data_IF_066908172318
#
_entry.id   IF_066908172318
#
_cell.length_a   1.000
_cell.length_b   1.000
_cell.length_c   1.000
_cell.angle_alpha   90.00
_cell.angle_beta   90.00
_cell.angle_gamma   90.00
#
_symmetry.space_group_name_H-M   'P 1'
#
loop_
_entity.id
_entity.type
_entity.pdbx_description
1 polymer ?
#
# COMPACT_ATOMS: atom_id res chain seq x y z
N UNK A 1 53.20 44.80 56.67
CA UNK A 1 54.20 44.57 55.70
C UNK A 1 53.84 43.53 55.54
N UNK A 2 54.22 43.01 54.29
CA UNK A 2 53.59 41.86 53.29
C UNK A 2 54.30 40.77 53.74
N UNK A 3 53.30 39.12 53.75
CA UNK A 3 53.75 38.33 54.00
C UNK A 3 53.51 37.35 53.03
N UNK A 4 54.26 37.10 52.08
CA UNK A 4 53.85 36.51 50.64
C UNK A 4 54.17 34.75 50.93
N UNK A 5 52.80 33.88 50.36
CA UNK A 5 52.43 33.00 50.23
C UNK A 5 53.00 32.64 48.90
N UNK A 6 53.05 31.60 48.55
CA UNK A 6 53.36 30.37 47.90
C UNK A 6 52.67 29.47 48.11
N UNK A 7 51.98 28.84 46.95
CA UNK A 7 51.52 27.57 46.54
C UNK A 7 51.23 27.51 45.03
N UNK A 8 51.45 26.60 44.54
CA UNK A 8 50.94 25.85 43.41
C UNK A 8 49.45 25.26 43.30
N UNK A 9 48.25 25.37 42.60
CA UNK A 9 47.35 24.31 42.41
C UNK A 9 46.79 24.27 40.97
N UNK A 10 46.96 23.30 40.28
CA UNK A 10 46.21 22.68 38.72
C UNK A 10 44.97 22.57 39.04
N UNK A 11 43.85 23.44 38.36
CA UNK A 11 42.84 23.39 38.05
C UNK A 11 42.83 22.79 36.72
N UNK A 12 42.14 21.32 36.33
CA UNK A 12 41.67 20.74 35.14
C UNK A 12 40.83 21.07 34.51
N UNK A 13 39.95 21.93 33.12
CA UNK A 13 39.43 22.57 32.57
C UNK A 13 38.40 21.46 32.12
N UNK A 14 37.31 21.37 32.82
CA UNK A 14 36.25 20.57 32.63
C UNK A 14 35.46 20.72 30.75
N UNK A 15 36.19 20.23 30.01
CA UNK A 15 35.18 20.05 28.95
C UNK A 15 33.94 19.62 29.05
N UNK A 16 33.04 20.52 29.25
CA UNK A 16 31.24 19.98 28.72
C UNK A 16 31.21 19.96 27.61
N UNK A 17 31.44 18.38 26.85
CA UNK A 17 30.81 17.93 26.33
C UNK A 17 28.87 17.94 25.99
N UNK A 18 28.11 18.96 25.47
CA UNK A 18 27.12 18.66 25.58
C UNK A 18 26.91 17.74 24.53
N UNK A 19 26.65 16.65 24.92
CA UNK A 19 26.69 15.30 23.86
C UNK A 19 24.69 15.70 23.58
N UNK A 20 24.53 16.56 22.54
CA UNK A 20 22.69 16.66 22.50
C UNK A 20 22.61 14.97 21.82
N UNK A 21 22.33 13.87 22.59
CA UNK A 21 21.92 12.52 22.21
C UNK A 21 20.36 13.13 20.87
N UNK A 22 21.15 13.62 19.64
CA UNK A 22 20.11 13.28 18.92
C UNK A 22 19.10 12.18 19.02
N UNK A 23 18.17 12.03 19.47
CA UNK A 23 16.86 11.19 19.81
C UNK A 23 16.43 10.98 18.01
N UNK A 24 17.12 9.11 17.83
CA UNK A 24 16.18 8.95 16.94
C UNK A 24 14.98 8.86 16.38
N UNK A 25 14.18 10.47 16.60
CA UNK A 25 12.95 10.34 16.37
C UNK A 25 12.41 9.96 14.61
N UNK A 26 12.82 8.06 15.03
CA UNK A 26 11.89 7.76 13.91
C UNK A 26 10.88 8.61 13.66
N UNK A 27 10.42 8.92 12.68
CA UNK A 27 9.63 10.13 11.94
C UNK A 27 8.27 8.48 12.33
N UNK A 28 7.71 9.06 13.44
CA UNK A 28 6.59 7.77 13.39
C UNK A 28 5.17 8.27 12.80
N UNK A 29 4.44 7.28 12.25
CA UNK A 29 3.06 7.59 12.23
C UNK A 29 2.71 7.82 13.41
N UNK A 30 1.32 9.48 12.66
CA UNK A 30 0.70 9.80 13.95
C UNK A 30 0.15 8.86 14.88
N UNK A 31 0.44 8.67 16.20
CA UNK A 31 -0.42 8.25 17.05
C UNK A 31 -2.01 8.46 16.96
N UNK A 32 -2.27 9.25 15.94
CA UNK A 32 -4.02 9.60 15.60
C UNK A 32 -3.92 8.42 14.89
N UNK A 33 -3.65 7.71 14.02
CA UNK A 33 -3.93 6.44 13.10
C UNK A 33 -4.25 5.72 13.76
N UNK A 34 -3.73 5.13 14.84
CA UNK A 34 -4.38 4.10 15.93
C UNK A 34 -5.53 3.97 16.33
N UNK A 35 -5.71 2.51 16.41
CA UNK A 35 -7.39 2.18 17.01
C UNK A 35 -7.90 1.42 15.95
N UNK A 36 -9.21 1.14 16.49
CA UNK A 36 -9.93 0.38 15.21
C UNK A 36 -10.69 1.17 14.26
N UNK A 37 -10.80 0.78 13.52
CA UNK A 37 -11.43 1.65 12.12
C UNK A 37 -12.59 0.43 11.50
N UNK A 38 -13.53 0.47 10.78
CA UNK A 38 -14.45 0.02 10.57
C UNK A 38 -13.98 0.12 8.37
N UNK A 39 -14.08 -0.82 7.90
CA UNK A 39 -13.78 -1.01 6.56
C UNK A 39 -15.44 0.02 5.52
N UNK A 40 -14.73 1.39 5.20
CA UNK A 40 -16.15 1.77 4.77
C UNK A 40 -16.26 1.72 2.98
N UNK A 41 -15.11 1.91 2.51
CA UNK A 41 -14.99 1.78 1.07
C UNK A 41 -13.59 1.41 0.72
N UNK A 42 -13.71 1.02 -0.68
CA UNK A 42 -12.13 1.00 -1.50
C UNK A 42 -12.69 1.76 -2.67
N UNK A 43 -12.00 2.75 -3.63
CA UNK A 43 -12.43 3.51 -4.75
C UNK A 43 -10.94 3.09 -5.40
N UNK A 44 -11.42 1.83 -6.41
CA UNK A 44 -9.97 1.73 -7.55
C UNK A 44 -10.11 2.15 -8.69
N UNK A 45 -9.13 2.47 -9.19
CA UNK A 45 -8.79 2.51 -10.96
C UNK A 45 -7.84 1.76 -11.18
N UNK A 46 -7.93 0.62 -12.09
CA UNK A 46 -7.16 -0.68 -12.43
C UNK A 46 -6.79 -0.15 -13.84
N UNK A 47 -5.55 -0.96 -14.81
CA UNK A 47 -5.41 -1.09 -15.98
C UNK A 47 -4.55 -2.50 -15.90
N UNK A 48 -5.19 -3.51 -16.60
CA UNK A 48 -4.04 -4.94 -16.66
C UNK A 48 -4.19 -5.10 -18.32
N UNK A 49 -2.87 -5.26 -18.58
CA UNK A 49 -1.99 -5.57 -19.78
C UNK A 49 -2.18 -6.95 -20.07
N UNK A 50 -2.19 -7.83 -20.77
CA UNK A 50 -1.82 -8.97 -20.90
C UNK A 50 -1.59 -9.37 -22.20
N UNK A 51 -0.28 -9.85 -22.71
CA UNK A 51 0.42 -9.53 -23.80
C UNK A 51 1.11 -11.46 -23.97
N UNK A 52 0.60 -12.05 -24.87
CA UNK A 52 1.50 -13.42 -25.53
C UNK A 52 1.84 -13.21 -27.04
N UNK A 53 2.71 -13.69 -27.08
CA UNK A 53 3.07 -14.29 -29.20
C UNK A 53 2.57 -15.60 -29.22
N UNK A 54 1.73 -15.85 -30.60
CA UNK A 54 1.16 -17.40 -31.29
C UNK A 54 1.94 -17.26 -32.64
N UNK A 55 2.58 -18.49 -32.92
CA UNK A 55 2.66 -18.62 -34.15
C UNK A 55 3.18 -17.39 -34.70
N UNK A 56 4.07 -16.24 -34.28
CA UNK A 56 4.58 -15.11 -35.06
C UNK A 56 3.50 -13.80 -34.88
N UNK A 57 2.10 -13.85 -34.03
CA UNK A 57 1.11 -13.06 -33.70
C UNK A 57 0.97 -12.76 -32.77
N UNK A 58 1.23 -11.51 -32.90
CA UNK A 58 1.53 -10.95 -31.14
C UNK A 58 0.09 -10.28 -30.80
N UNK A 59 -0.57 -10.60 -29.51
CA UNK A 59 -2.08 -10.13 -29.14
C UNK A 59 -1.75 -9.73 -27.71
N UNK A 60 -2.15 -8.35 -27.93
CA UNK A 60 -2.34 -7.23 -26.34
C UNK A 60 -3.46 -7.31 -26.29
N UNK A 61 -4.23 -7.49 -25.01
CA UNK A 61 -5.20 -7.13 -24.26
C UNK A 61 -5.51 -6.48 -23.30
N UNK A 62 -5.82 -4.73 -23.41
CA UNK A 62 -5.92 -3.94 -22.25
C UNK A 62 -7.48 -3.95 -21.76
N UNK A 63 -7.20 -4.41 -20.10
CA UNK A 63 -8.63 -4.17 -19.56
C UNK A 63 -8.61 -3.15 -18.40
N UNK A 64 -9.35 -2.15 -18.18
CA UNK A 64 -8.99 -1.26 -17.42
C UNK A 64 -10.86 -1.24 -16.63
N UNK A 65 -10.84 -0.74 -15.58
CA UNK A 65 -11.76 -0.75 -14.34
C UNK A 65 -11.63 0.49 -13.54
N UNK A 66 -12.56 1.37 -13.47
CA UNK A 66 -13.19 2.10 -12.06
C UNK A 66 -14.16 1.79 -11.50
N UNK A 67 -13.83 1.71 -10.21
CA UNK A 67 -14.94 1.32 -9.23
C UNK A 67 -14.82 1.52 -7.78
N UNK A 68 -16.37 1.81 -6.78
CA UNK A 68 -16.46 1.81 -5.43
C UNK A 68 -16.98 0.85 -5.35
N UNK A 69 -16.34 0.02 -4.26
CA UNK A 69 -17.17 -1.04 -3.97
C UNK A 69 -18.50 -0.83 -2.78
N UNK A 70 -19.17 -1.51 -3.07
CA UNK A 70 -20.17 -1.99 -1.92
C UNK A 70 -20.52 -2.68 -0.94
N UNK A 71 -21.44 -2.99 -0.05
CA UNK A 71 -21.52 -3.59 1.23
C UNK A 71 -20.56 -4.36 1.68
N UNK A 72 -19.83 -3.03 2.19
CA UNK A 72 -18.17 -3.31 2.75
C UNK A 72 -18.78 -3.68 4.14
N UNK A 73 -18.03 -4.41 5.28
CA UNK A 73 -18.12 -5.26 6.21
C UNK A 73 -16.63 -5.37 6.27
N UNK A 74 -16.42 -5.62 7.95
CA UNK A 74 -15.43 -5.71 8.31
C UNK A 74 -14.28 -4.80 9.24
N UNK A 75 -13.42 -4.63 9.87
CA UNK A 75 -12.65 -3.93 10.83
C UNK A 75 -11.33 -4.06 10.50
N UNK A 76 -10.62 -3.09 10.77
CA UNK A 76 -9.23 -2.97 10.22
C UNK A 76 -8.65 -2.55 12.08
N UNK A 77 -8.02 -2.57 12.97
CA UNK A 77 -7.12 -2.74 13.78
C UNK A 77 -5.92 -2.06 13.31
N UNK A 78 -5.03 -0.67 13.80
CA UNK A 78 -4.07 -0.28 13.69
C UNK A 78 -3.21 -0.29 14.85
N UNK A 79 -2.08 -0.91 15.32
CA UNK A 79 -1.27 -0.52 16.08
C UNK A 79 -0.15 -0.05 15.55
N UNK A 80 0.55 0.54 16.37
CA UNK A 80 2.16 1.24 16.02
C UNK A 80 2.62 0.69 15.01
N UNK A 81 2.80 -0.88 14.55
CA UNK A 81 3.67 -1.68 13.54
C UNK A 81 3.21 -2.29 12.89
N UNK A 82 1.71 -2.77 13.34
CA UNK A 82 0.90 -3.69 12.60
C UNK A 82 -0.67 -3.26 12.30
N UNK A 83 -1.19 -3.65 11.00
CA UNK A 83 -2.69 -3.54 10.64
C UNK A 83 -3.01 -5.36 10.50
N UNK A 84 -4.43 -5.21 11.30
CA UNK A 84 -5.04 -6.56 10.96
C UNK A 84 -6.18 -5.94 10.94
N UNK A 85 -6.78 -6.76 9.56
CA UNK A 85 -7.88 -7.00 9.69
C UNK A 85 -8.97 -8.12 9.62
N UNK A 86 -10.32 -7.82 9.95
CA UNK A 86 -11.23 -8.82 10.15
C UNK A 86 -12.84 -8.73 9.55
N UNK A 87 -12.90 -9.73 8.76
CA UNK A 87 -13.76 -10.36 8.48
C UNK A 87 -13.74 -9.13 7.25
N UNK A 88 -13.08 -8.56 6.25
CA UNK A 88 -13.19 -7.53 5.45
C UNK A 88 -13.95 -8.59 4.05
N UNK A 89 -15.36 -8.01 3.85
CA UNK A 89 -15.95 -8.65 2.73
C UNK A 89 -16.57 -7.07 1.77
N UNK A 90 -16.95 -7.10 0.88
CA UNK A 90 -17.23 -6.66 -0.46
C UNK A 90 -17.68 -6.76 -1.83
N UNK A 91 -18.85 -6.21 -2.32
CA UNK A 91 -19.14 -6.17 -3.97
C UNK A 91 -18.95 -5.34 -4.62
N UNK A 92 -18.31 -5.83 -5.68
CA UNK A 92 -18.18 -5.00 -6.79
C UNK A 92 -19.05 -5.28 -7.90
N UNK A 93 -19.41 -4.31 -8.39
CA UNK A 93 -20.61 -3.83 -9.62
C UNK A 93 -19.83 -3.07 -10.74
N UNK A 94 -19.54 -3.36 -11.86
CA UNK A 94 -19.27 -1.79 -12.49
C UNK A 94 -18.70 -2.52 -14.11
N UNK A 95 -18.45 -1.97 -15.31
CA UNK A 95 -18.05 -2.32 -16.34
C UNK A 95 -16.85 -2.07 -17.00
N UNK A 96 -16.10 -3.26 -16.62
CA UNK A 96 -14.81 -3.19 -17.38
C UNK A 96 -14.48 -2.92 -18.96
N UNK A 97 -13.58 -2.18 -19.29
CA UNK A 97 -13.88 -2.26 -20.75
C UNK A 97 -11.96 -2.87 -21.39
N UNK A 98 -12.65 -3.48 -22.12
CA UNK A 98 -11.38 -4.61 -22.94
C UNK A 98 -11.15 -3.81 -24.05
N UNK A 99 -9.88 -3.78 -24.47
CA UNK A 99 -9.49 -3.27 -25.92
C UNK A 99 -8.21 -4.50 -25.98
N UNK A 100 -8.24 -5.11 -27.41
CA UNK A 100 -7.79 -6.44 -27.93
C UNK A 100 -7.00 -5.35 -29.04
N UNK A 101 -5.87 -5.66 -29.35
CA UNK A 101 -5.11 -5.72 -30.36
C UNK A 101 -4.31 -6.97 -30.93
N UNK A 102 -3.82 -6.54 -32.15
CA UNK A 102 -3.28 -7.77 -32.81
C UNK A 102 -1.82 -6.89 -33.74
N UNK A 103 -0.82 -7.49 -33.60
CA UNK A 103 0.24 -6.70 -34.01
C UNK A 103 0.48 -5.46 -33.89
N UNK A 104 -0.27 -4.84 -32.83
CA UNK A 104 -0.06 -3.03 -32.37
C UNK A 104 -1.42 -2.59 -32.94
N UNK A 105 -2.28 -3.12 -33.73
CA UNK A 105 -3.52 -3.03 -34.48
C UNK A 105 -4.61 -3.34 -33.58
N UNK A 106 -5.92 -1.94 -33.37
CA UNK A 106 -6.67 -2.31 -32.17
C UNK A 106 -7.57 -3.37 -33.01
N UNK A 107 -7.78 -4.12 -32.28
CA UNK A 107 -8.77 -5.19 -33.68
C UNK A 107 -10.47 -5.29 -33.42
N UNK A 108 -10.58 -5.06 -31.87
CA UNK A 108 -11.97 -5.50 -31.09
C UNK A 108 -11.54 -4.12 -29.95
N UNK A 109 -12.90 -3.77 -29.32
CA UNK A 109 -13.40 -3.37 -28.33
C UNK A 109 -14.25 -3.58 -27.42
N UNK A 110 -14.41 -3.63 -26.10
CA UNK A 110 -16.01 -4.21 -25.59
C UNK A 110 -15.84 -3.91 -24.13
N UNK A 111 -17.41 -4.10 -23.57
CA UNK A 111 -17.41 -3.54 -22.46
C UNK A 111 -18.11 -4.72 -21.64
N UNK A 112 -17.57 -5.08 -20.43
CA UNK A 112 -17.99 -6.35 -20.05
C UNK A 112 -18.08 -6.14 -18.45
N UNK A 113 -19.59 -6.93 -18.33
CA UNK A 113 -20.05 -6.79 -16.86
C UNK A 113 -18.97 -7.61 -16.06
N UNK A 114 -18.45 -6.31 -15.07
CA UNK A 114 -17.25 -6.90 -13.60
C UNK A 114 -18.22 -7.29 -12.23
N UNK A 115 -18.51 -7.89 -12.24
CA UNK A 115 -19.37 -7.98 -11.09
C UNK A 115 -19.30 -9.53 -9.95
N UNK A 116 -18.43 -9.32 -9.03
CA UNK A 116 -17.60 -10.21 -8.26
C UNK A 116 -18.58 -9.70 -6.51
N UNK A 117 -18.36 -10.63 -5.79
CA UNK A 117 -18.28 -10.70 -5.02
C UNK A 117 -17.03 -11.22 -3.47
N UNK A 118 -15.94 -9.92 -3.18
CA UNK A 118 -15.10 -11.15 -2.02
C UNK A 118 -15.69 -11.66 -0.78
N UNK A 119 -15.42 -12.73 -0.59
CA UNK A 119 -15.76 -13.10 0.58
C UNK A 119 -14.87 -13.20 1.69
N UNK A 120 -15.71 -13.27 3.23
CA UNK A 120 -14.95 -12.57 4.15
C UNK A 120 -13.52 -13.20 4.55
N UNK A 121 -12.28 -12.13 4.55
CA UNK A 121 -11.42 -12.37 5.01
C UNK A 121 -10.19 -11.64 5.88
N UNK A 122 -9.52 -12.15 6.37
CA UNK A 122 -8.62 -11.30 7.47
C UNK A 122 -6.99 -11.72 7.25
N UNK A 123 -6.26 -11.06 7.95
CA UNK A 123 -5.44 -11.06 7.38
C UNK A 123 -4.45 -9.70 8.46
N UNK A 124 -3.35 -10.08 8.93
CA UNK A 124 -2.13 -9.25 9.53
C UNK A 124 -0.88 -8.49 8.50
N UNK A 125 -0.89 -7.08 8.24
CA UNK A 125 0.38 -7.01 7.33
C UNK A 125 1.19 -6.10 8.72
N UNK A 126 2.31 -6.30 8.58
CA UNK A 126 2.97 -5.33 9.31
C UNK A 126 3.32 -4.17 8.56
N UNK A 127 3.94 -2.70 9.29
CA UNK A 127 4.40 -2.07 8.32
C UNK A 127 5.81 -0.87 9.28
N UNK A 128 6.32 -0.12 8.41
CA UNK A 128 6.77 0.93 8.85
C UNK A 128 6.55 2.17 8.60
N UNK A 129 6.77 3.17 9.53
CA UNK A 129 6.55 4.53 9.41
C UNK A 129 7.87 4.84 8.05
N UNK A 130 7.39 5.76 7.40
CA UNK A 130 8.13 6.68 6.20
C UNK A 130 8.11 7.79 6.69
N UNK A 131 6.69 8.61 7.25
CA UNK A 131 6.53 10.15 7.36
C UNK A 131 5.43 10.01 8.38
N UNK A 132 5.11 11.37 8.59
CA UNK A 132 3.63 11.42 9.28
C UNK A 132 2.44 11.35 8.68
N UNK A 133 2.55 11.00 7.38
CA UNK A 133 1.73 10.62 6.09
C UNK A 133 2.00 9.17 5.22
N UNK A 134 2.83 8.68 5.68
CA UNK A 134 3.56 7.47 5.04
C UNK A 134 4.18 6.84 5.41
N UNK A 135 3.66 5.22 5.27
CA UNK A 135 3.79 3.81 5.64
C UNK A 135 4.60 2.51 4.63
N UNK A 136 5.43 1.78 4.98
CA UNK A 136 5.37 0.86 3.90
C UNK A 136 5.49 -0.35 4.53
N UNK A 137 4.71 -1.26 3.99
CA UNK A 137 4.14 -2.67 4.34
C UNK A 137 5.54 -3.53 4.05
N UNK A 138 5.95 -4.54 4.82
CA UNK A 138 6.87 -5.67 4.76
C UNK A 138 6.87 -6.98 3.97
N UNK A 139 5.58 -7.30 4.10
CA UNK A 139 4.94 -8.17 3.34
C UNK A 139 3.98 -7.94 2.32
N UNK A 140 3.70 -6.63 1.78
CA UNK A 140 2.22 -6.49 1.05
C UNK A 140 1.31 -5.93 1.46
N UNK A 141 0.11 -5.30 1.30
CA UNK A 141 -0.95 -4.82 1.97
C UNK A 141 -2.32 -6.01 1.88
N UNK A 142 -2.58 -5.83 2.58
CA UNK A 142 -4.08 -6.25 3.34
C UNK A 142 -5.05 -5.80 1.87
N UNK A 143 -5.26 -5.17 1.27
CA UNK A 143 -6.47 -4.66 0.33
C UNK A 143 -6.13 -5.08 -0.96
N UNK A 144 -5.01 -6.50 -1.30
CA UNK A 144 -4.30 -6.90 -2.84
C UNK A 144 -5.01 -8.12 -2.66
N UNK A 145 -5.17 -8.56 -1.91
CA UNK A 145 -5.86 -10.38 -1.99
C UNK A 145 -6.53 -10.23 -3.52
N UNK A 146 -5.89 -11.16 -4.36
CA UNK A 146 -6.73 -11.74 -5.89
C UNK A 146 -5.68 -12.19 -6.92
N UNK A 147 -4.29 -11.45 -6.32
CA UNK A 147 -3.27 -12.04 -7.73
C UNK A 147 -2.47 -12.67 -6.90
N UNK A 148 -1.85 -13.96 -7.60
CA UNK A 148 -0.98 -15.28 -6.73
C UNK A 148 0.60 -14.81 -6.49
N UNK A 149 0.93 -14.72 -5.76
CA UNK A 149 1.80 -15.60 -4.72
C UNK A 149 3.17 -14.27 -4.88
N UNK A 150 3.16 -13.33 -5.21
CA UNK A 150 4.39 -12.25 -4.87
C UNK A 150 3.94 -11.24 -4.24
N UNK A 151 3.84 -10.85 -2.85
CA UNK A 151 3.26 -10.08 -1.68
C UNK A 151 5.02 -8.69 -2.19
N UNK A 152 4.77 -8.09 -2.85
CA UNK A 152 5.60 -7.29 -3.15
C UNK A 152 5.84 -6.33 -1.99
N UNK A 153 6.71 -5.46 -1.78
CA UNK A 153 6.44 -4.66 -0.46
C UNK A 153 5.55 -3.16 -0.94
N UNK A 154 4.86 -2.46 -0.53
CA UNK A 154 4.18 -1.45 -1.41
C UNK A 154 3.85 -0.48 -0.31
N UNK A 155 4.01 0.87 -0.82
CA UNK A 155 4.14 2.05 0.40
C UNK A 155 2.56 2.31 0.43
N UNK A 156 1.86 2.70 1.55
CA UNK A 156 0.66 3.85 1.39
C UNK A 156 0.70 5.23 1.87
N UNK A 157 0.10 6.09 1.06
CA UNK A 157 -0.15 7.36 2.09
C UNK A 157 -1.43 7.88 2.86
N UNK A 158 -1.35 8.39 3.70
CA UNK A 158 -2.46 8.62 5.12
C UNK A 158 -2.77 9.74 4.65
N UNK A 159 -4.23 9.94 4.51
CA UNK A 159 -4.85 10.82 4.94
C UNK A 159 -5.84 10.98 6.17
N UNK A 160 -5.70 11.79 7.27
CA UNK A 160 -6.73 11.24 8.76
C UNK A 160 -7.38 12.61 9.10
N UNK A 161 -8.95 12.48 8.14
CA UNK A 161 -9.77 13.83 8.08
C UNK A 161 -11.12 13.53 9.15
N UNK A 162 -10.50 14.10 10.21
CA UNK A 162 -11.51 13.95 11.22
C UNK A 162 -11.54 12.34 11.99
N UNK A 163 -12.75 11.52 11.82
CA UNK A 163 -12.72 9.96 11.66
C UNK A 163 -12.81 9.03 10.51
N UNK A 164 -12.49 9.99 9.79
CA UNK A 164 -12.07 9.33 8.22
C UNK A 164 -10.95 9.15 7.85
N UNK A 165 -10.22 7.99 7.81
CA UNK A 165 -8.64 7.74 7.71
C UNK A 165 -8.84 6.52 5.93
N UNK A 166 -7.89 7.72 4.83
CA UNK A 166 -7.66 7.68 3.75
C UNK A 166 -6.64 6.98 3.54
N UNK A 167 -6.35 5.14 2.57
CA UNK A 167 -5.13 4.91 2.59
C UNK A 167 -4.91 4.85 1.15
N UNK A 168 -4.19 5.66 0.47
CA UNK A 168 -4.27 5.17 -0.95
C UNK A 168 -2.65 4.36 -1.74
N UNK A 169 -2.82 3.32 -1.91
CA UNK A 169 -1.56 2.30 -2.25
C UNK A 169 -1.85 2.45 -3.92
N UNK A 170 -0.25 2.56 -4.93
CA UNK A 170 -0.13 2.14 -5.71
C UNK A 170 0.42 0.06 -5.88
N UNK A 171 -0.17 -0.39 -7.14
CA UNK A 171 -0.02 -1.43 -7.38
C UNK A 171 0.81 -1.62 -8.51
N UNK A 172 2.01 -2.17 -8.77
CA UNK A 172 2.46 -1.89 -10.39
C UNK A 172 2.93 -3.48 -9.68
N UNK A 173 2.60 -4.62 -10.75
CA UNK A 173 2.82 -5.92 -10.74
C UNK A 173 3.35 -6.33 -12.30
N UNK A 174 4.12 -7.65 -12.53
CA UNK A 174 4.03 -8.41 -13.79
C UNK A 174 4.22 -9.68 -13.61
N UNK A 175 3.58 -10.62 -14.06
CA UNK A 175 3.58 -11.81 -13.42
C UNK A 175 3.65 -12.54 -15.27
N UNK A 176 4.32 -13.33 -15.04
CA UNK A 176 4.08 -14.79 -16.57
C UNK A 176 3.84 -16.06 -16.12
N UNK A 177 2.45 -16.55 -16.76
CA UNK A 177 1.71 -17.44 -16.82
C UNK A 177 2.04 -18.46 -17.83
N UNK A 178 1.89 -19.75 -18.04
CA UNK A 178 2.04 -20.66 -19.14
C UNK A 178 0.52 -21.26 -18.58
N UNK A 179 -0.18 -20.67 -20.02
CA UNK A 179 -1.71 -21.13 -20.34
C UNK A 179 -1.63 -21.69 -21.58
N UNK A 180 -1.51 -23.14 -21.41
CA UNK A 180 -1.61 -23.62 -22.88
C UNK A 180 0.07 -24.01 -23.63
N UNK A 181 0.92 -23.78 -22.72
CA UNK A 181 1.87 -23.55 -23.38
C UNK A 181 2.73 -22.41 -23.99
N UNK A 182 1.72 -21.63 -23.57
CA UNK A 182 2.14 -20.23 -24.44
C UNK A 182 2.33 -19.31 -22.97
N UNK A 183 3.48 -18.88 -23.05
CA UNK A 183 4.05 -17.78 -21.78
C UNK A 183 2.88 -16.63 -22.48
N UNK A 184 1.91 -16.02 -21.83
CA UNK A 184 1.08 -15.00 -21.36
C UNK A 184 1.98 -14.29 -20.27
N UNK A 185 1.88 -12.74 -20.61
CA UNK A 185 2.50 -12.04 -19.21
C UNK A 185 1.57 -10.71 -19.27
N UNK A 186 1.22 -10.71 -17.87
CA UNK A 186 0.10 -9.69 -17.41
C UNK A 186 0.91 -8.82 -16.24
N UNK A 187 0.60 -7.48 -16.84
CA UNK A 187 1.19 -6.26 -16.57
C UNK A 187 -0.47 -5.61 -15.30
N UNK A 188 -0.27 -5.59 -14.27
CA UNK A 188 -1.42 -4.55 -13.64
C UNK A 188 -0.95 -3.61 -13.02
N UNK A 189 -1.60 -2.49 -13.34
CA UNK A 189 -1.85 -0.81 -12.76
C UNK A 189 -2.93 -1.12 -11.94
N UNK A 190 -2.77 -0.72 -10.67
CA UNK A 190 -3.69 -0.05 -10.07
C UNK A 190 -3.62 0.95 -8.75
N UNK A 191 -4.53 1.82 -8.79
CA UNK A 191 -4.67 2.86 -7.44
C UNK A 191 -5.94 2.33 -6.68
N UNK A 192 -5.79 2.19 -5.36
CA UNK A 192 -6.65 1.29 -4.10
C UNK A 192 -7.01 2.67 -3.42
N UNK A 193 -7.62 3.37 -3.16
CA UNK A 193 -8.05 4.42 -1.94
C UNK A 193 -9.12 3.39 -1.13
N UNK A 194 -8.36 3.06 0.31
CA UNK A 194 -9.66 2.66 1.18
C UNK A 194 -9.63 3.53 2.32
N UNK A 195 -10.97 3.63 2.45
CA UNK A 195 -11.74 4.46 3.36
C UNK A 195 -11.65 3.84 4.50
N UNK A 196 -11.32 4.34 5.70
CA UNK A 196 -11.96 3.65 6.55
C UNK A 196 -12.50 4.71 7.57
N UNK A 197 -13.72 4.32 8.89
CA UNK A 197 -14.22 5.28 9.26
C UNK A 197 -13.68 4.65 11.27
N UNK A 198 -13.62 5.60 11.75
CA UNK A 198 -12.94 5.65 13.60
C UNK A 198 -14.14 4.74 13.91
N UNK A 199 -14.01 3.69 14.50
CA UNK A 199 -14.99 3.37 15.96
C UNK A 199 -15.30 4.39 17.07
#
# INVERSE_FOLDING_TARGET
MKKSFLILSAFSACVFSVSCKKESSQPGVSADIQGTWNFQSMDVTSSSTQEYTESGVSTKTVTTSDYTTSNNTGTIVIDGSSMTSSNISYSVSTVAHASIYSNGVLIDNSDLPFNFTAPASSGTATYTSVSADSIHFNGGSLFMSGVATDVTPSGAKLDLQGDILSMTQYVNQTATQEVYGVPITTTTYAKVIAKLKKQ
#
